data_IF_195689504273
#
_entry.id   IF_195689504273
#
_cell.length_a   1.000
_cell.length_b   1.000
_cell.length_c   1.000
_cell.angle_alpha   90.00
_cell.angle_beta   90.00
_cell.angle_gamma   90.00
#
_symmetry.space_group_name_H-M   'P 1'
#
loop_
_entity.id
_entity.type
_entity.pdbx_description
1 polymer ?
#
# COMPACT_ATOMS: atom_id res chain seq x y z
N UNK A 1 17.23 -13.84 -6.71
CA UNK A 1 17.88 -15.00 -6.35
C UNK A 1 18.42 -14.80 -4.81
N UNK A 2 17.51 -14.63 -3.47
CA UNK A 2 17.73 -14.69 -2.49
C UNK A 2 17.65 -15.87 -1.98
N UNK A 3 19.09 -16.68 -1.55
CA UNK A 3 18.55 -18.10 -0.95
C UNK A 3 18.06 -17.86 0.72
N UNK A 4 17.05 -18.16 1.36
CA UNK A 4 16.74 -18.69 2.72
C UNK A 4 17.46 -19.71 3.23
N UNK A 5 18.80 -19.40 4.05
CA UNK A 5 19.63 -20.67 4.52
C UNK A 5 18.22 -20.79 5.95
N UNK A 6 17.97 -22.24 5.38
CA UNK A 6 16.99 -22.81 6.29
C UNK A 6 18.22 -23.24 7.41
N UNK A 7 18.20 -23.08 8.32
CA UNK A 7 18.84 -23.60 9.56
C UNK A 7 19.02 -25.48 9.78
N UNK A 8 19.93 -25.90 9.36
CA UNK A 8 19.85 -27.55 9.09
C UNK A 8 20.40 -28.16 9.98
N UNK A 9 19.93 -27.83 11.56
CA UNK A 9 20.35 -28.31 12.89
C UNK A 9 20.13 -29.95 13.14
N UNK A 10 19.04 -30.82 12.08
CA UNK A 10 18.68 -31.85 12.75
C UNK A 10 18.31 -32.45 11.43
N UNK A 11 18.55 -33.52 10.79
CA UNK A 11 18.32 -34.60 9.67
C UNK A 11 16.36 -34.59 9.91
N UNK A 12 15.89 -34.19 11.00
CA UNK A 12 14.43 -34.02 10.69
C UNK A 12 14.04 -32.98 10.18
N UNK A 13 14.56 -31.52 10.09
CA UNK A 13 13.97 -30.45 9.57
C UNK A 13 14.37 -30.39 8.26
N UNK A 14 15.46 -31.50 7.55
CA UNK A 14 15.56 -31.67 6.41
C UNK A 14 14.93 -32.73 5.46
N UNK A 15 14.13 -33.08 6.45
CA UNK A 15 13.57 -34.35 5.47
C UNK A 15 11.85 -33.61 5.65
N UNK A 16 11.49 -32.89 6.37
CA UNK A 16 10.51 -31.65 6.68
C UNK A 16 10.64 -31.06 5.60
N UNK A 17 11.91 -30.12 4.86
CA UNK A 17 11.90 -29.38 4.18
C UNK A 17 11.93 -30.23 2.34
N UNK A 18 12.22 -31.02 2.48
CA UNK A 18 12.10 -31.83 0.96
C UNK A 18 10.72 -32.45 1.03
N UNK A 19 10.03 -32.59 2.37
CA UNK A 19 8.74 -33.56 2.02
C UNK A 19 7.84 -32.06 1.45
N UNK A 20 7.90 -30.66 1.56
CA UNK A 20 7.21 -30.00 1.29
C UNK A 20 7.63 -29.22 0.02
N UNK A 21 8.81 -29.00 -0.15
CA UNK A 21 9.30 -28.89 -1.63
C UNK A 21 9.52 -29.97 -2.85
N UNK A 22 9.30 -31.15 -2.25
CA UNK A 22 9.62 -32.16 -3.60
C UNK A 22 8.30 -33.11 -3.86
N UNK A 23 7.17 -32.50 -2.80
CA UNK A 23 5.45 -33.24 -2.72
C UNK A 23 5.88 -34.65 -2.45
N UNK A 24 6.73 -35.14 -1.39
CA UNK A 24 6.99 -36.56 -1.73
C UNK A 24 5.95 -37.33 -0.39
N UNK A 25 5.26 -37.93 -0.31
CA UNK A 25 3.94 -38.71 0.61
C UNK A 25 4.38 -39.60 1.57
N UNK A 26 5.67 -40.41 1.57
CA UNK A 26 5.83 -41.62 2.82
C UNK A 26 7.62 -40.94 3.26
N UNK A 27 7.78 -41.48 4.65
CA UNK A 27 8.38 -40.67 5.50
C UNK A 27 10.03 -41.62 5.09
N UNK A 28 9.40 -42.79 5.09
CA UNK A 28 10.38 -43.83 4.41
C UNK A 28 11.89 -43.40 3.64
N UNK A 29 10.54 -42.62 2.34
CA UNK A 29 11.94 -42.55 0.93
C UNK A 29 12.47 -41.38 1.21
N UNK A 30 12.07 -40.39 2.34
CA UNK A 30 13.28 -39.00 2.19
C UNK A 30 14.55 -39.24 3.50
N UNK A 31 14.03 -40.59 4.36
CA UNK A 31 14.88 -40.78 5.15
C UNK A 31 16.08 -41.71 4.05
N UNK A 32 15.70 -42.37 3.63
CA UNK A 32 16.82 -43.65 3.03
C UNK A 32 17.47 -42.60 1.88
N UNK A 33 16.94 -41.57 1.35
CA UNK A 33 17.60 -40.62 0.26
C UNK A 33 18.77 -39.27 1.38
N UNK A 34 18.22 -39.15 2.09
CA UNK A 34 19.03 -38.48 3.17
C UNK A 34 20.39 -39.16 3.70
N UNK A 35 20.13 -40.60 3.96
CA UNK A 35 21.13 -40.92 4.67
C UNK A 35 22.13 -41.46 3.33
N UNK A 36 21.50 -41.84 2.18
CA UNK A 36 22.56 -42.23 0.81
C UNK A 36 23.35 -41.01 0.01
N UNK A 37 22.88 -39.63 0.77
CA UNK A 37 23.51 -38.37 0.14
C UNK A 37 24.74 -38.07 1.64
N UNK A 38 24.13 -38.29 2.68
CA UNK A 38 25.39 -37.75 3.79
C UNK A 38 26.20 -38.98 3.69
N UNK A 39 25.90 -40.22 3.49
CA UNK A 39 27.33 -41.26 3.40
C UNK A 39 28.17 -41.21 1.76
N UNK A 40 27.85 -40.24 1.04
CA UNK A 40 28.35 -39.89 -0.30
C UNK A 40 29.21 -38.68 -0.32
N UNK A 41 28.98 -37.90 0.96
CA UNK A 41 30.08 -36.90 0.80
C UNK A 41 31.97 -36.87 1.67
N UNK A 42 32.49 -36.33 0.95
CA UNK A 42 33.99 -36.75 1.71
C UNK A 42 34.12 -36.29 2.84
N UNK A 43 34.86 -36.62 3.90
CA UNK A 43 35.69 -36.03 5.04
C UNK A 43 35.61 -34.33 5.29
N UNK A 44 36.41 -34.09 4.17
CA UNK A 44 36.45 -32.91 3.59
C UNK A 44 35.36 -31.92 3.82
N UNK A 45 34.38 -31.93 2.90
CA UNK A 45 33.02 -31.34 3.05
C UNK A 45 32.41 -31.03 4.09
N UNK A 46 32.20 -32.22 5.10
CA UNK A 46 31.74 -33.02 6.28
C UNK A 46 32.51 -31.46 7.49
N UNK A 47 33.90 -31.52 6.90
CA UNK A 47 34.17 -30.59 7.53
C UNK A 47 34.30 -29.24 7.75
N UNK A 48 34.68 -28.77 6.43
CA UNK A 48 34.12 -27.70 6.31
C UNK A 48 32.59 -26.77 6.43
N UNK A 49 31.74 -27.39 6.33
CA UNK A 49 30.41 -27.18 6.78
C UNK A 49 30.23 -26.96 8.45
N UNK A 50 31.49 -27.79 9.43
CA UNK A 50 31.11 -28.10 10.65
C UNK A 50 32.39 -26.76 11.41
N UNK A 51 33.14 -25.99 10.11
CA UNK A 51 34.09 -25.24 10.52
C UNK A 51 33.40 -24.10 10.08
N UNK A 52 32.40 -23.51 9.65
CA UNK A 52 31.92 -22.38 9.73
C UNK A 52 30.53 -22.17 10.49
N UNK A 53 30.31 -22.89 11.36
CA UNK A 53 29.48 -22.95 12.59
C UNK A 53 29.62 -22.11 13.50
N UNK A 54 31.28 -22.42 13.87
CA UNK A 54 31.65 -21.99 15.03
C UNK A 54 32.60 -20.91 15.21
N UNK A 55 31.86 -19.28 14.51
CA UNK A 55 31.69 -18.45 14.85
C UNK A 55 31.45 -17.68 16.40
N UNK A 56 32.27 -17.87 17.51
CA UNK A 56 31.90 -17.39 19.09
C UNK A 56 30.96 -15.85 18.29
N UNK A 57 30.24 -15.51 19.25
CA UNK A 57 29.37 -13.88 18.98
C UNK A 57 30.58 -12.73 19.96
N UNK A 58 30.90 -11.89 19.11
CA UNK A 58 32.03 -10.89 20.14
C UNK A 58 31.40 -10.52 21.39
N UNK A 59 32.17 -10.56 22.26
CA UNK A 59 32.36 -10.24 23.75
C UNK A 59 31.55 -9.24 24.30
N UNK A 60 30.24 -8.54 25.17
CA UNK A 60 29.77 -7.73 25.19
C UNK A 60 30.89 -6.76 26.03
N UNK A 61 30.31 -5.51 25.55
CA UNK A 61 31.52 -4.20 26.49
C UNK A 61 31.28 -4.21 27.55
N UNK A 62 32.34 -4.74 28.45
CA UNK A 62 32.42 -4.46 29.93
C UNK A 62 31.42 -2.50 30.57
N UNK A 63 30.72 -3.26 31.59
CA UNK A 63 30.82 -1.93 32.39
C UNK A 63 31.24 -1.88 33.30
N UNK A 64 32.03 -0.79 32.90
CA UNK A 64 32.67 0.16 34.56
C UNK A 64 31.82 0.30 35.77
N UNK A 65 32.77 -0.02 36.75
CA UNK A 65 31.83 0.29 38.37
C UNK A 65 31.99 1.59 38.54
N UNK A 66 30.64 2.81 38.63
CA UNK A 66 30.66 4.08 39.09
C UNK A 66 31.22 3.68 40.98
N UNK A 67 32.43 4.92 40.90
CA UNK A 67 33.03 5.42 41.88
C UNK A 67 31.55 6.35 42.49
N UNK A 68 31.28 5.84 43.90
CA UNK A 68 30.72 6.77 44.59
C UNK A 68 31.71 7.94 44.84
N UNK A 69 31.31 9.74 44.47
CA UNK A 69 31.81 10.43 45.31
C UNK A 69 30.65 11.32 45.64
N UNK A 70 30.74 11.50 46.75
CA UNK A 70 29.70 12.02 47.28
C UNK A 70 30.12 13.80 47.19
N UNK A 71 28.84 14.40 47.21
CA UNK A 71 28.92 15.72 47.13
C UNK A 71 27.75 16.80 47.88
N UNK A 72 27.79 17.39 48.67
CA UNK A 72 26.28 18.11 49.62
C UNK A 72 26.00 19.07 48.56
N UNK A 73 24.26 19.24 49.14
CA UNK A 73 23.47 19.63 48.32
C UNK A 73 23.76 21.49 48.25
N UNK A 74 24.02 21.64 46.54
CA UNK A 74 23.97 22.96 46.43
C UNK A 74 22.55 23.65 46.11
N UNK A 75 22.23 25.18 46.48
CA UNK A 75 20.78 26.01 46.80
C UNK A 75 20.01 25.48 45.10
N UNK A 76 18.79 25.22 45.45
CA UNK A 76 18.16 25.40 44.18
C UNK A 76 17.62 26.77 43.55
N UNK A 77 18.10 27.20 42.41
CA UNK A 77 17.63 28.35 42.11
C UNK A 77 16.69 28.34 41.20
N UNK A 78 15.30 28.94 40.69
CA UNK A 78 14.36 28.35 39.98
C UNK A 78 14.56 28.64 38.75
N UNK A 79 14.35 27.53 37.95
CA UNK A 79 14.43 26.95 36.37
C UNK A 79 13.54 27.91 35.62
N UNK A 80 13.59 28.91 34.58
CA UNK A 80 12.27 29.50 33.91
C UNK A 80 11.26 28.40 33.39
N UNK A 81 10.08 29.02 33.40
CA UNK A 81 9.31 27.79 33.15
C UNK A 81 9.81 27.75 31.25
N UNK A 82 9.64 26.60 31.15
CA UNK A 82 9.50 26.00 30.25
C UNK A 82 8.16 26.67 28.63
N UNK A 83 8.64 27.28 27.81
CA UNK A 83 7.75 28.11 27.11
C UNK A 83 6.65 26.73 26.90
N UNK A 84 5.04 27.28 27.21
CA UNK A 84 3.71 26.39 27.25
C UNK A 84 4.23 26.33 25.14
N UNK A 85 3.50 24.91 24.82
CA UNK A 85 3.89 24.12 23.56
C UNK A 85 2.51 25.08 23.09
N UNK A 86 2.66 25.12 21.79
CA UNK A 86 2.07 26.22 21.21
C UNK A 86 0.36 25.72 20.92
N UNK A 87 -0.17 26.77 21.75
CA UNK A 87 -1.72 26.45 21.57
C UNK A 87 -1.92 26.39 19.89
N UNK A 88 -2.87 24.97 19.44
CA UNK A 88 -3.26 25.10 18.44
C UNK A 88 -4.27 25.61 18.57
N UNK A 89 -5.11 26.57 17.18
CA UNK A 89 -5.60 27.37 16.88
C UNK A 89 -7.05 26.78 17.23
N UNK A 90 -7.95 26.75 17.97
CA UNK A 90 -9.34 26.16 18.26
C UNK A 90 -9.65 25.88 17.14
N UNK A 91 -10.90 25.15 17.18
CA UNK A 91 -12.07 25.13 15.70
C UNK A 91 -12.41 25.60 15.32
N UNK A 92 -11.87 26.82 14.52
CA UNK A 92 -12.40 27.64 13.50
C UNK A 92 -12.76 27.13 12.12
N UNK A 93 -14.01 26.76 11.91
CA UNK A 93 -14.62 26.76 10.54
C UNK A 93 -14.08 25.63 9.87
N UNK A 94 -13.96 24.17 9.56
CA UNK A 94 -14.04 23.32 8.70
C UNK A 94 -13.07 23.06 8.06
N UNK A 95 -11.86 23.47 8.37
CA UNK A 95 -10.42 23.37 8.01
C UNK A 95 -10.54 21.71 8.25
N UNK A 96 -10.07 20.88 7.18
CA UNK A 96 -9.34 19.94 7.49
C UNK A 96 -8.61 19.86 8.61
N UNK A 97 -8.16 19.18 9.31
CA UNK A 97 -6.68 19.10 10.21
C UNK A 97 -5.43 18.36 9.55
N UNK A 98 -5.37 17.82 8.20
CA UNK A 98 -4.87 17.56 7.50
C UNK A 98 -4.04 18.01 6.59
N UNK A 99 -2.91 18.70 6.15
CA UNK A 99 -2.36 19.99 5.55
C UNK A 99 -2.84 19.42 3.66
N UNK A 100 -2.85 20.27 3.33
CA UNK A 100 -3.70 20.50 1.78
C UNK A 100 -2.92 19.20 0.94
N UNK A 101 -2.08 18.84 1.09
CA UNK A 101 -1.35 17.47 0.22
C UNK A 101 -2.58 16.28 0.25
N UNK A 102 -3.42 16.20 1.36
CA UNK A 102 -3.60 14.80 1.29
C UNK A 102 -5.63 15.32 1.36
N UNK A 103 -5.84 16.80 1.60
CA UNK A 103 -7.32 17.25 1.31
C UNK A 103 -7.34 18.18 0.62
N UNK A 104 -7.41 17.85 -0.91
CA UNK A 104 -7.83 18.84 -1.94
C UNK A 104 -9.64 18.80 -1.81
N UNK A 105 -9.58 21.08 -1.34
CA UNK A 105 -11.31 20.56 -2.04
C UNK A 105 -11.23 20.98 -3.30
N UNK A 106 -12.45 20.79 -3.45
CA UNK A 106 -12.79 20.12 -4.86
C UNK A 106 -12.86 21.39 -6.06
N UNK A 107 -12.92 22.49 -5.56
CA UNK A 107 -12.69 23.47 -6.86
C UNK A 107 -11.42 23.89 -7.14
N UNK A 108 -10.23 23.39 -7.53
CA UNK A 108 -8.96 23.42 -8.36
C UNK A 108 -9.39 24.56 -9.63
N UNK A 109 -8.71 25.52 -9.33
CA UNK A 109 -7.96 26.51 -10.76
C UNK A 109 -6.92 25.29 -10.67
N UNK A 110 -6.27 25.58 -12.53
CA UNK A 110 -5.37 25.24 -12.97
C UNK A 110 -3.99 25.31 -12.00
N UNK A 111 -3.38 24.15 -11.92
CA UNK A 111 -3.02 24.14 -10.26
C UNK A 111 -0.97 25.01 -10.99
N UNK A 112 -0.93 25.79 -10.21
CA UNK A 112 0.58 26.34 -10.09
C UNK A 112 1.80 25.33 -10.51
N UNK A 113 2.28 25.74 -11.03
CA UNK A 113 3.54 24.82 -11.76
C UNK A 113 3.62 23.84 -10.37
N UNK A 114 3.71 22.78 -10.60
CA UNK A 114 3.68 21.69 -9.37
C UNK A 114 4.83 21.54 -8.88
N UNK A 115 5.10 21.86 -6.94
CA UNK A 115 6.14 21.51 -6.82
C UNK A 115 7.24 21.02 -7.05
N UNK A 116 8.49 21.26 -6.65
CA UNK A 116 10.14 20.41 -7.44
C UNK A 116 9.68 19.15 -7.05
N UNK A 117 9.30 19.04 -5.82
CA UNK A 117 9.25 17.62 -5.54
C UNK A 117 7.99 16.67 -6.32
N UNK A 118 7.00 17.19 -6.55
CA UNK A 118 6.14 16.82 -7.08
C UNK A 118 6.71 16.41 -9.03
N UNK A 119 7.11 17.80 -9.38
CA UNK A 119 7.80 17.43 -10.48
C UNK A 119 8.56 15.93 -10.48
N UNK A 120 9.93 16.24 -9.81
CA UNK A 120 10.54 14.97 -9.43
C UNK A 120 9.95 13.47 -9.55
N UNK A 121 8.98 13.58 -8.99
CA UNK A 121 7.73 12.17 -8.88
C UNK A 121 7.08 11.49 -9.83
N UNK A 122 6.50 12.82 -10.69
CA UNK A 122 6.40 12.82 -12.09
C UNK A 122 7.61 12.09 -13.03
N UNK A 123 8.76 12.84 -13.26
CA UNK A 123 9.90 12.17 -13.53
C UNK A 123 10.02 10.41 -12.96
N UNK A 124 9.66 10.35 -11.94
CA UNK A 124 9.98 8.54 -11.94
C UNK A 124 8.87 8.01 -12.00
N UNK A 125 7.87 8.64 -12.65
CA UNK A 125 6.33 7.73 -12.77
C UNK A 125 6.89 7.58 -14.33
N UNK A 126 7.35 8.53 -15.60
CA UNK A 126 7.31 8.22 -16.60
C UNK A 126 8.59 7.67 -16.40
N UNK A 127 9.77 7.35 -15.86
CA UNK A 127 10.71 6.43 -16.27
C UNK A 127 10.50 4.78 -15.73
N UNK A 128 9.23 4.74 -15.06
CA UNK A 128 8.52 3.40 -14.36
C UNK A 128 7.77 2.90 -15.26
N UNK A 129 6.85 3.40 -16.24
CA UNK A 129 6.28 3.62 -16.89
C UNK A 129 6.64 3.41 -18.57
N UNK A 130 8.11 3.52 -18.62
CA UNK A 130 8.81 3.60 -19.74
C UNK A 130 8.45 2.95 -20.67
N UNK A 131 8.47 1.37 -20.10
CA UNK A 131 8.15 0.47 -21.08
C UNK A 131 6.75 0.27 -21.83
N UNK A 132 5.89 0.26 -20.87
CA UNK A 132 4.74 0.85 -21.29
C UNK A 132 4.37 1.86 -22.53
N UNK A 133 4.93 3.05 -22.46
CA UNK A 133 5.20 4.21 -23.13
C UNK A 133 5.98 3.94 -24.39
N UNK A 134 7.03 3.22 -24.33
CA UNK A 134 8.00 3.20 -25.13
C UNK A 134 7.04 2.08 -26.59
N UNK A 135 6.35 1.65 -26.29
CA UNK A 135 5.70 0.09 -27.07
C UNK A 135 4.37 1.15 -27.51
N UNK A 136 3.44 1.94 -27.11
CA UNK A 136 2.47 2.91 -27.40
C UNK A 136 2.98 3.80 -28.11
N UNK A 137 3.75 4.72 -27.69
CA UNK A 137 4.73 6.15 -28.81
C UNK A 137 5.43 5.36 -29.56
N UNK A 138 6.10 4.20 -29.85
CA UNK A 138 6.15 3.96 -30.80
C UNK A 138 5.83 3.77 -32.47
N UNK A 139 4.18 3.48 -31.88
CA UNK A 139 3.19 3.58 -33.10
C UNK A 139 3.03 4.43 -33.69
N UNK A 140 3.25 5.44 -32.98
CA UNK A 140 2.95 7.10 -33.57
C UNK A 140 3.76 7.49 -34.48
N UNK A 141 5.29 7.05 -34.43
CA UNK A 141 6.55 6.97 -35.36
C UNK A 141 6.18 7.16 -37.26
N UNK A 142 4.80 6.79 -37.21
CA UNK A 142 4.42 7.41 -38.79
C UNK A 142 3.82 8.42 -39.55
N UNK A 143 4.17 8.83 -40.34
CA UNK A 143 3.47 10.09 -41.23
C UNK A 143 2.42 10.01 -41.57
N UNK A 144 1.44 8.92 -41.47
CA UNK A 144 -0.30 8.96 -41.88
C UNK A 144 -0.89 8.22 -40.92
N UNK A 145 -2.05 8.79 -40.95
CA UNK A 145 -3.00 8.16 -39.73
C UNK A 145 -4.09 7.08 -41.00
N UNK A 146 -3.76 5.66 -41.11
CA UNK A 146 -4.55 4.62 -41.77
C UNK A 146 -4.88 3.54 -40.65
N UNK A 147 -5.44 2.45 -41.38
CA UNK A 147 -6.27 1.92 -40.78
C UNK A 147 -4.74 1.15 -40.01
N UNK A 148 -3.74 0.28 -40.61
CA UNK A 148 -2.80 -0.09 -39.42
C UNK A 148 -2.10 0.26 -38.55
N UNK A 149 -2.25 1.78 -38.52
CA UNK A 149 -1.61 2.70 -37.51
C UNK A 149 -2.91 2.98 -36.05
N UNK A 150 -4.40 2.30 -36.09
CA UNK A 150 -5.12 1.97 -35.45
C UNK A 150 -5.22 0.40 -34.82
N UNK A 151 -4.50 -0.74 -35.44
CA UNK A 151 -4.78 -2.01 -35.63
C UNK A 151 -2.83 -1.92 -34.32
N UNK A 152 -2.29 -1.52 -34.96
CA UNK A 152 -1.08 -1.53 -33.84
C UNK A 152 -1.03 -0.90 -32.84
N UNK A 153 -2.15 0.38 -32.61
CA UNK A 153 -2.63 1.04 -31.24
C UNK A 153 -3.09 -0.10 -30.47
N UNK A 154 -4.21 -0.90 -31.06
CA UNK A 154 -4.85 -1.76 -30.60
C UNK A 154 -3.83 -2.82 -29.48
N UNK A 155 -3.08 -3.50 -30.62
CA UNK A 155 -1.97 -4.45 -29.87
C UNK A 155 -1.20 -3.79 -28.75
N UNK A 156 -1.06 -2.41 -29.07
CA UNK A 156 -0.13 -1.63 -28.12
C UNK A 156 -0.85 -1.88 -26.78
N UNK A 157 -2.10 -1.36 -26.60
CA UNK A 157 -2.62 -1.20 -25.53
C UNK A 157 -3.67 -2.59 -25.06
N UNK A 158 -3.56 -3.25 -25.79
CA UNK A 158 -3.72 -4.97 -24.79
C UNK A 158 -2.32 -5.15 -24.63
N UNK A 159 -1.45 -5.30 -25.55
CA UNK A 159 0.15 -5.64 -24.41
C UNK A 159 0.21 -4.87 -23.01
N UNK A 160 -0.31 -3.08 -22.89
CA UNK A 160 0.25 -2.62 -21.79
C UNK A 160 -1.07 -3.47 -21.06
N UNK A 161 -1.79 -4.27 -21.02
CA UNK A 161 -2.67 -4.76 -19.86
C UNK A 161 -3.71 -3.55 -19.82
N UNK A 162 -4.15 -2.87 -20.71
CA UNK A 162 -5.48 -1.77 -20.88
C UNK A 162 -6.28 -2.88 -20.64
N UNK A 163 -6.63 -4.12 -21.13
CA UNK A 163 -8.16 -4.51 -21.48
C UNK A 163 -8.75 -4.39 -22.37
N UNK A 164 -9.34 -5.09 -23.11
CA UNK A 164 -10.36 -5.42 -24.16
C UNK A 164 -11.70 -4.51 -24.10
N UNK A 165 -12.25 -4.29 -23.11
CA UNK A 165 -13.36 -2.95 -23.44
C UNK A 165 -12.98 -1.29 -22.97
N UNK A 166 -11.85 -1.19 -22.47
CA UNK A 166 -11.04 -0.31 -22.33
C UNK A 166 -10.28 0.13 -23.47
N UNK A 167 -9.83 -0.67 -24.17
CA UNK A 167 -9.22 -0.62 -25.62
C UNK A 167 -10.10 0.10 -26.56
N UNK A 168 -11.34 -0.79 -26.90
CA UNK A 168 -12.15 -0.71 -27.95
C UNK A 168 -13.13 0.71 -27.52
N UNK A 169 -13.46 1.05 -26.20
CA UNK A 169 -13.90 2.47 -25.73
C UNK A 169 -12.94 3.15 -26.51
N UNK A 170 -11.42 3.84 -26.15
CA UNK A 170 -9.89 4.73 -26.82
C UNK A 170 -10.52 4.83 -27.98
N UNK A 171 -10.10 3.08 -28.84
CA UNK A 171 -9.94 3.34 -30.12
C UNK A 171 -11.32 3.93 -30.61
N UNK A 172 -12.95 3.35 -30.51
CA UNK A 172 -13.95 4.09 -30.81
C UNK A 172 -13.73 5.60 -30.89
N UNK A 173 -13.47 5.85 -29.58
CA UNK A 173 -14.07 7.35 -29.46
C UNK A 173 -12.41 8.19 -30.13
N UNK A 174 -11.40 7.52 -30.32
CA UNK A 174 -10.46 8.54 -30.87
C UNK A 174 -10.61 8.34 -32.57
N UNK A 175 -11.18 7.31 -33.17
CA UNK A 175 -11.82 7.46 -34.20
C UNK A 175 -12.95 8.32 -34.71
N UNK A 176 -13.72 8.75 -33.55
CA UNK A 176 -14.80 9.72 -33.69
C UNK A 176 -14.16 10.83 -33.29
N UNK A 177 -13.06 11.36 -32.44
CA UNK A 177 -12.66 12.72 -32.39
C UNK A 177 -11.46 13.01 -33.58
N UNK A 178 -11.14 12.26 -34.37
CA UNK A 178 -10.05 12.43 -35.55
C UNK A 178 -11.33 12.74 -36.78
N UNK A 179 -12.64 11.92 -36.68
CA UNK A 179 -12.98 12.24 -37.84
C UNK A 179 -13.53 13.97 -37.73
N UNK A 180 -14.02 13.92 -36.57
CA UNK A 180 -14.50 15.42 -35.80
C UNK A 180 -13.91 16.57 -35.77
N UNK A 181 -12.75 16.11 -35.62
CA UNK A 181 -11.08 17.36 -35.66
C UNK A 181 -10.46 17.62 -36.77
N UNK A 182 -10.92 16.62 -37.79
CA UNK A 182 -9.92 16.54 -39.37
C UNK A 182 -8.41 16.36 -39.33
N UNK A 183 -7.82 16.03 -38.09
CA UNK A 183 -6.74 15.60 -37.88
C UNK A 183 -5.86 14.86 -38.15
N UNK A 184 -4.78 15.06 -39.58
CA UNK A 184 -3.77 14.15 -40.20
C UNK A 184 -2.54 13.42 -39.82
N UNK A 185 -2.21 14.33 -38.81
CA UNK A 185 -0.93 14.26 -38.58
C UNK A 185 -0.88 13.40 -37.06
N UNK A 186 0.16 12.14 -37.01
CA UNK A 186 0.28 11.01 -35.97
C UNK A 186 0.46 11.67 -34.25
N UNK A 187 0.82 12.72 -34.15
CA UNK A 187 1.39 13.27 -33.43
C UNK A 187 -0.04 14.23 -32.19
N UNK A 188 -0.87 14.83 -33.19
CA UNK A 188 -2.17 15.58 -33.17
C UNK A 188 -3.65 14.13 -32.55
N UNK A 189 -3.16 13.02 -32.89
CA UNK A 189 -3.62 11.43 -33.01
C UNK A 189 -3.42 11.05 -31.16
N UNK A 190 -1.56 11.68 -30.84
CA UNK A 190 -1.67 10.94 -29.98
C UNK A 190 -1.51 12.04 -28.45
N UNK A 191 -2.07 13.31 -28.75
CA UNK A 191 -2.42 14.45 -27.90
C UNK A 191 -3.81 14.22 -27.43
N UNK A 192 -4.70 13.47 -28.68
CA UNK A 192 -6.32 13.19 -28.34
C UNK A 192 -6.60 12.06 -27.86
N UNK A 193 -5.53 10.68 -27.49
CA UNK A 193 -5.81 9.41 -27.03
C UNK A 193 -5.03 9.60 -25.49
N UNK A 194 -4.33 10.80 -25.30
CA UNK A 194 -3.87 11.45 -24.21
C UNK A 194 -5.24 11.88 -23.13
N UNK A 195 -5.50 12.99 -24.06
CA UNK A 195 -7.14 13.63 -23.48
C UNK A 195 -8.22 12.43 -23.14
N UNK A 196 -8.35 11.66 -24.19
CA UNK A 196 -9.71 10.23 -23.92
C UNK A 196 -8.90 9.39 -22.74
N UNK A 197 -7.44 8.99 -22.56
CA UNK A 197 -7.22 8.50 -21.45
C UNK A 197 -7.82 8.99 -20.20
N UNK A 198 -7.22 10.29 -20.06
CA UNK A 198 -7.30 11.09 -19.19
C UNK A 198 -9.19 11.21 -18.50
N UNK A 199 -9.76 11.97 -19.65
CA UNK A 199 -11.58 11.89 -19.52
C UNK A 199 -11.86 10.49 -18.88
N UNK A 200 -11.11 9.23 -19.16
CA UNK A 200 -11.47 7.94 -18.43
C UNK A 200 -11.20 7.75 -17.40
N UNK A 201 -10.03 7.66 -16.79
CA UNK A 201 -9.39 7.96 -15.50
C UNK A 201 -9.65 9.23 -14.79
N UNK A 202 -10.83 10.25 -15.02
CA UNK A 202 -10.79 11.07 -13.89
C UNK A 202 -11.61 10.56 -13.01
N UNK A 203 -12.78 9.85 -13.40
CA UNK A 203 -13.12 9.07 -11.83
C UNK A 203 -13.14 8.56 -11.30
N UNK A 204 -11.78 7.82 -11.34
CA UNK A 204 -10.76 7.56 -10.42
C UNK A 204 -9.83 8.50 -9.36
N UNK A 205 -9.67 9.59 -9.95
CA UNK A 205 -9.39 10.64 -9.04
C UNK A 205 -9.94 11.45 -8.32
N UNK A 206 -10.13 10.73 -7.06
CA UNK A 206 -10.62 11.33 -6.11
C UNK A 206 -9.85 11.73 -4.47
N UNK A 207 -9.44 12.75 -3.44
CA UNK A 207 -9.02 12.65 -2.55
C UNK A 207 -9.22 11.47 -1.14
N UNK A 208 -8.16 11.38 -0.69
CA UNK A 208 -8.71 10.69 0.54
C UNK A 208 -8.67 11.77 1.71
N UNK A 209 -10.40 11.70 2.47
CA UNK A 209 -10.51 12.90 3.13
C UNK A 209 -10.75 12.15 4.49
N UNK A 210 -10.14 13.09 5.38
CA UNK A 210 -9.44 12.57 6.86
C UNK A 210 -9.90 14.00 7.41
N UNK A 211 -10.46 13.51 8.74
CA UNK A 211 -11.37 14.31 9.83
C UNK A 211 -12.70 14.93 10.10
N UNK A 212 -13.43 14.07 8.75
CA UNK A 212 -14.76 13.90 8.66
C UNK A 212 -15.78 13.50 10.06
N UNK A 213 -14.67 12.65 10.38
CA UNK A 213 -14.75 11.34 11.38
C UNK A 213 -13.70 11.12 12.48
N UNK A 214 -13.91 11.46 13.60
CA UNK A 214 -12.81 10.74 14.49
C UNK A 214 -12.90 9.26 15.33
N UNK A 215 -12.38 8.68 15.50
CA UNK A 215 -11.42 8.09 14.38
C UNK A 215 -12.24 8.31 12.87
N UNK A 216 -11.38 8.65 12.21
CA UNK A 216 -11.73 8.24 10.56
C UNK A 216 -10.90 6.86 11.06
N UNK A 217 -11.76 5.86 10.08
CA UNK A 217 -11.11 4.07 10.24
C UNK A 217 -11.04 3.85 8.76
N UNK A 218 -9.84 3.41 8.97
CA UNK A 218 -9.72 2.91 7.21
C UNK A 218 -9.09 1.28 7.60
N UNK A 219 -10.09 0.51 6.80
CA UNK A 219 -9.16 -0.68 6.63
C UNK A 219 -8.47 -1.45 5.27
N UNK A 220 -7.54 -1.95 5.71
CA UNK A 220 -6.82 -2.14 4.25
C UNK A 220 -6.42 -3.83 4.09
N UNK A 221 -7.16 -3.85 3.06
CA UNK A 221 -7.12 -5.12 2.06
C UNK A 221 -6.12 -5.60 1.07
N UNK A 222 -5.84 -6.53 0.83
CA UNK A 222 -5.52 -7.45 -0.50
C UNK A 222 -4.79 -8.11 -0.56
N UNK A 223 -4.38 -9.05 -1.22
CA UNK A 223 -3.73 -10.16 -1.25
C UNK A 223 -2.38 -10.15 -0.61
N UNK A 224 -1.56 -11.47 -0.86
CA UNK A 224 -0.13 -11.40 0.14
C UNK A 224 0.77 -10.85 -1.02
N UNK A 225 2.27 -10.22 -0.14
CA UNK A 225 3.25 -9.30 -1.41
C UNK A 225 2.64 -8.33 -2.17
N UNK A 226 1.39 -8.00 -1.84
CA UNK A 226 0.62 -6.30 -2.63
C UNK A 226 1.19 -5.47 -1.89
N UNK A 227 2.40 -5.62 -0.63
CA UNK A 227 2.96 -4.68 0.11
C UNK A 227 1.88 -3.58 0.76
N UNK A 228 0.69 -4.46 1.48
CA UNK A 228 -0.18 -3.70 2.26
C UNK A 228 0.79 -3.41 3.60
N UNK A 229 1.39 -3.99 4.61
CA UNK A 229 1.75 -3.02 5.97
C UNK A 229 2.86 -2.32 5.63
N UNK A 230 3.53 -2.45 3.92
CA UNK A 230 4.54 -1.40 3.53
C UNK A 230 3.63 -0.31 3.26
N UNK A 231 2.42 -0.23 2.56
CA UNK A 231 1.91 0.65 2.30
C UNK A 231 1.00 1.64 3.35
N UNK A 232 0.50 0.97 4.30
CA UNK A 232 0.44 1.55 5.62
C UNK A 232 1.28 2.28 6.65
N UNK A 233 2.50 1.80 6.44
CA UNK A 233 3.71 2.50 6.84
C UNK A 233 3.74 3.71 6.54
N UNK A 234 4.12 3.48 4.92
CA UNK A 234 4.08 5.25 4.11
C UNK A 234 2.56 6.36 4.35
N UNK A 235 1.33 5.69 4.72
CA UNK A 235 0.35 6.56 4.83
C UNK A 235 0.97 6.59 6.45
N UNK A 236 1.23 5.88 6.91
CA UNK A 236 1.07 6.43 8.41
C UNK A 236 1.90 7.35 8.67
N UNK A 237 3.05 7.72 7.85
CA UNK A 237 3.81 8.52 8.27
C UNK A 237 3.73 9.79 7.00
N UNK A 238 2.84 9.87 6.02
CA UNK A 238 2.46 10.95 5.30
C UNK A 238 1.03 11.51 6.28
N UNK A 239 0.84 10.81 7.10
CA UNK A 239 -0.90 11.21 8.18
C UNK A 239 0.20 12.14 9.17
N UNK A 240 0.81 11.65 9.68
CA UNK A 240 1.70 12.06 10.60
C UNK A 240 2.37 13.75 10.38
N UNK A 241 3.14 13.68 9.46
CA UNK A 241 3.97 14.52 8.82
C UNK A 241 3.00 15.78 8.67
N UNK A 242 1.34 15.29 8.30
CA UNK A 242 0.40 16.65 8.02
C UNK A 242 -0.50 16.79 9.80
N UNK A 243 0.30 15.90 10.85
CA UNK A 243 -0.34 16.22 12.04
C UNK A 243 -1.42 15.52 12.75
N UNK A 244 -1.44 14.28 11.77
CA UNK A 244 -3.01 13.65 12.31
C UNK A 244 -2.10 12.77 13.25
N UNK A 245 -2.87 12.25 14.19
CA UNK A 245 -2.53 11.31 15.36
C UNK A 245 -2.94 9.80 14.65
N UNK A 246 -2.38 8.69 14.13
CA UNK A 246 -2.26 8.21 13.98
C UNK A 246 -2.22 6.83 15.31
N UNK A 247 -3.40 5.74 14.77
CA UNK A 247 -3.50 4.39 15.79
C UNK A 247 -3.40 3.40 14.65
N UNK A 248 -2.46 1.95 15.08
CA UNK A 248 -2.66 0.87 14.34
C UNK A 248 -2.90 0.31 14.76
N UNK A 249 -3.79 -0.77 14.00
CA UNK A 249 -4.12 -2.45 14.22
C UNK A 249 -3.49 -3.51 13.28
N UNK A 250 -2.47 -3.81 14.26
CA UNK A 250 -1.87 -5.31 13.52
C UNK A 250 -3.40 -6.50 13.41
N UNK A 251 -4.23 -6.43 12.41
CA UNK A 251 -4.90 -7.57 12.20
C UNK A 251 -4.46 -8.66 11.62
N UNK A 252 -3.34 -8.83 11.08
CA UNK A 252 -2.68 -9.76 10.92
C UNK A 252 -2.28 -10.40 11.44
N UNK A 253 -2.99 -11.29 12.06
CA UNK A 253 -2.32 -12.00 13.55
C UNK A 253 -1.52 -13.22 12.87
N UNK A 254 -2.20 -14.09 12.11
CA UNK A 254 -1.14 -15.19 11.41
C UNK A 254 -0.11 -15.03 11.27
N UNK A 255 0.79 -13.82 11.34
CA UNK A 255 2.09 -13.94 10.33
C UNK A 255 2.54 -12.82 11.42
N UNK A 256 3.43 -13.65 12.24
CA UNK A 256 4.67 -12.74 13.22
C UNK A 256 5.02 -11.94 12.54
N UNK A 257 5.95 -12.04 11.30
CA UNK A 257 6.43 -11.12 10.63
C UNK A 257 5.62 -9.98 10.00
N UNK A 258 4.32 -10.31 9.61
CA UNK A 258 3.83 -9.07 9.54
C UNK A 258 3.80 -7.99 10.77
N UNK A 259 3.26 -8.89 12.05
CA UNK A 259 3.16 -7.96 12.78
C UNK A 259 4.35 -7.04 13.61
N UNK A 260 5.80 -8.01 13.04
CA UNK A 260 7.05 -7.55 13.65
C UNK A 260 7.35 -5.90 12.93
N UNK A 261 6.93 -6.54 11.59
CA UNK A 261 7.12 -5.62 10.43
C UNK A 261 6.21 -4.41 10.77
N UNK A 262 5.22 -4.24 11.02
CA UNK A 262 4.07 -3.37 11.44
C UNK A 262 4.26 -2.29 12.47
N UNK A 263 4.97 -2.83 13.95
CA UNK A 263 5.70 -2.91 15.12
C UNK A 263 7.16 -1.66 14.54
N UNK A 264 7.73 -2.20 13.70
CA UNK A 264 8.71 -1.45 13.26
C UNK A 264 8.16 -0.12 12.49
N UNK A 265 7.38 0.02 11.95
CA UNK A 265 6.35 1.34 11.04
C UNK A 265 5.90 2.02 12.38
N UNK A 266 5.25 1.68 13.03
CA UNK A 266 4.92 2.62 14.46
C UNK A 266 5.82 3.04 15.05
N UNK A 267 6.83 1.90 15.21
CA UNK A 267 8.09 2.72 16.39
C UNK A 267 8.63 4.15 15.15
N UNK A 268 8.88 3.95 14.08
CA UNK A 268 9.58 4.94 13.42
C UNK A 268 8.54 5.75 12.70
N UNK A 269 7.56 5.94 13.10
CA UNK A 269 6.51 7.05 12.62
C UNK A 269 5.81 7.63 14.53
N UNK A 270 6.15 7.03 15.15
CA UNK A 270 6.47 7.38 16.72
C UNK A 270 4.72 7.44 16.60
N UNK A 271 4.10 6.32 16.39
CA UNK A 271 2.81 6.23 16.47
C UNK A 271 2.22 4.59 17.23
N UNK A 272 1.15 4.71 18.47
CA UNK A 272 0.59 3.31 18.62
C UNK A 272 0.45 2.27 18.08
N UNK A 273 0.44 1.42 18.39
CA UNK A 273 -0.27 0.27 17.61
C UNK A 273 -0.49 -0.88 18.72
N UNK A 274 -1.91 -1.48 18.15
CA UNK A 274 -2.80 -2.55 19.34
C UNK A 274 -2.64 -3.39 18.50
N UNK A 275 -1.60 -4.50 18.73
CA UNK A 275 -1.62 -5.98 18.20
C UNK A 275 -1.79 -7.00 19.20
N UNK A 276 -1.76 -8.29 19.23
CA UNK A 276 -2.30 -9.37 20.05
C UNK A 276 -1.77 -10.42 18.90
N UNK A 277 -0.63 -11.67 19.76
CA UNK A 277 -0.45 -12.68 19.31
C UNK A 277 -1.32 -13.95 19.39
N UNK A 278 -1.78 -14.42 18.10
CA UNK A 278 -2.31 -15.58 18.07
C UNK A 278 -3.77 -15.11 18.67
N UNK A 279 -4.29 -13.96 18.38
CA UNK A 279 -5.60 -13.55 18.35
C UNK A 279 -6.72 -13.18 17.43
N UNK A 280 -7.85 -13.00 18.16
CA UNK A 280 -8.73 -12.80 16.67
C UNK A 280 -8.56 -11.93 15.75
N UNK A 281 -8.32 -11.49 14.57
CA UNK A 281 -8.43 -10.31 13.54
C UNK A 281 -9.41 -9.51 13.99
N UNK A 282 -10.81 -9.65 14.31
CA UNK A 282 -11.87 -9.16 14.61
C UNK A 282 -11.63 -8.61 15.86
N UNK A 283 -11.47 -9.15 17.09
CA UNK A 283 -11.11 -8.80 18.23
C UNK A 283 -9.96 -7.39 18.30
N UNK A 284 -9.05 -7.52 17.74
CA UNK A 284 -7.77 -6.80 17.81
C UNK A 284 -8.51 -5.33 16.82
N UNK A 285 -8.92 -5.63 15.69
CA UNK A 285 -9.64 -4.63 15.01
C UNK A 285 -10.66 -3.87 15.76
N UNK A 286 -11.69 -4.41 16.61
CA UNK A 286 -12.47 -4.07 17.82
C UNK A 286 -11.93 -3.07 18.65
N UNK A 287 -10.75 -3.87 19.03
CA UNK A 287 -10.04 -3.02 20.64
C UNK A 287 -8.85 -1.98 19.96
N UNK A 288 -8.56 -1.64 18.53
CA UNK A 288 -8.22 -0.83 17.85
C UNK A 288 -9.27 0.32 17.58
N UNK A 289 -9.88 0.24 17.46
CA UNK A 289 -11.17 1.46 17.30
C UNK A 289 -11.62 1.82 18.13
N UNK A 290 -11.80 1.06 19.45
CA UNK A 290 -12.19 1.41 20.60
C UNK A 290 -11.55 2.06 21.43
N UNK A 291 -9.96 1.67 21.31
CA UNK A 291 -8.65 2.76 21.48
C UNK A 291 -8.76 4.21 20.84
N UNK A 292 -8.91 3.94 19.77
CA UNK A 292 -8.91 5.13 19.15
C UNK A 292 -9.55 5.99 19.46
N UNK A 293 -10.84 6.09 19.77
CA UNK A 293 -11.93 6.77 20.34
C UNK A 293 -11.76 7.73 21.12
N UNK A 294 -11.39 6.09 21.76
CA UNK A 294 -11.02 6.99 23.83
C UNK A 294 -10.11 7.50 24.37
N UNK A 295 -8.90 7.60 22.90
CA UNK A 295 -7.71 8.49 23.05
C UNK A 295 -7.82 9.99 22.04
N UNK A 296 -8.89 9.81 21.41
CA UNK A 296 -9.17 10.87 20.42
C UNK A 296 -8.29 10.87 19.09
N UNK A 297 -7.81 9.77 18.69
CA UNK A 297 -7.35 9.50 17.62
C UNK A 297 -8.01 10.72 16.19
N UNK A 298 -7.11 10.77 15.50
CA UNK A 298 -8.04 11.22 14.39
C UNK A 298 -7.61 10.18 13.55
N UNK A 299 -7.05 9.04 13.27
CA UNK A 299 -6.83 7.81 12.22
C UNK A 299 -6.67 6.47 13.06
N UNK A 300 -7.44 5.69 12.41
CA UNK A 300 -6.93 4.23 12.96
C UNK A 300 -7.11 3.00 11.54
N UNK A 301 -6.28 3.22 11.74
CA UNK A 301 -5.10 2.08 10.46
C UNK A 301 -5.05 0.41 10.37
N UNK A 302 -5.62 -0.29 9.98
CA UNK A 302 -6.17 -1.78 10.42
C UNK A 302 -5.44 -2.25 9.16
N UNK A 303 -4.30 -2.79 9.39
CA UNK A 303 -3.42 -4.12 8.43
C UNK A 303 -4.45 -5.22 8.46
N UNK A 304 -4.61 -6.29 7.23
CA UNK A 304 -5.46 -7.01 8.17
C UNK A 304 -4.44 -8.48 6.79
N UNK A 305 -5.26 -9.67 7.03
CA UNK A 305 -4.25 -10.51 6.44
C UNK A 305 -4.70 -10.60 5.05
N UNK A 306 -3.07 -11.09 4.42
CA UNK A 306 -3.48 -11.15 2.74
C UNK A 306 -3.40 -12.60 2.40
N UNK A 307 -4.36 -12.91 1.68
CA UNK A 307 -4.50 -14.03 0.99
C UNK A 307 -5.29 -13.90 -0.38
N UNK A 308 -5.33 -15.00 -1.35
CA UNK A 308 -5.51 -15.06 -2.80
C UNK A 308 -7.40 -15.02 -2.44
N UNK A 309 -8.24 -14.02 -3.35
CA UNK A 309 -9.20 -13.90 -3.57
C UNK A 309 -10.42 -14.75 -3.32
N UNK A 310 -9.33 -16.44 -3.84
CA UNK A 310 -10.30 -17.59 -4.10
C UNK A 310 -10.62 -18.45 -3.27
N UNK A 311 -9.77 -18.00 -1.81
CA UNK A 311 -9.87 -18.34 -0.44
C UNK A 311 -11.19 -17.72 0.35
N UNK A 312 -12.09 -18.52 0.08
CA UNK A 312 -13.35 -17.88 0.98
C UNK A 312 -13.80 -17.72 1.80
N UNK A 313 -12.75 -18.54 3.16
CA UNK A 313 -12.36 -18.11 4.36
C UNK A 313 -12.19 -16.66 4.56
N UNK A 314 -10.85 -16.60 3.26
CA UNK A 314 -10.56 -14.89 3.64
C UNK A 314 -11.59 -13.94 3.31
N UNK A 315 -12.43 -13.84 2.53
CA UNK A 315 -13.37 -13.08 2.25
C UNK A 315 -14.26 -12.77 3.36
N UNK A 316 -14.62 -14.26 4.16
CA UNK A 316 -15.71 -14.27 5.20
C UNK A 316 -14.85 -13.55 6.81
N UNK A 317 -13.61 -13.76 6.52
CA UNK A 317 -12.78 -13.00 7.76
C UNK A 317 -12.80 -11.58 7.29
N UNK A 318 -12.51 -11.06 6.24
CA UNK A 318 -12.69 -9.32 6.01
C UNK A 318 -13.77 -8.81 6.35
N UNK A 319 -15.21 -9.60 5.77
CA UNK A 319 -16.63 -9.15 6.49
C UNK A 319 -16.98 -9.43 7.63
N UNK A 320 -16.01 -10.12 8.63
CA UNK A 320 -16.59 -10.31 10.16
C UNK A 320 -15.92 -9.37 10.22
N UNK A 321 -14.81 -8.95 10.17
CA UNK A 321 -13.31 -7.46 10.83
C UNK A 321 -14.43 -6.69 10.48
N UNK A 322 -15.23 -6.15 8.77
CA UNK A 322 -15.75 -5.16 8.57
C UNK A 322 -17.07 -4.97 9.69
N UNK A 323 -17.73 -6.26 10.06
CA UNK A 323 -19.04 -5.99 10.83
C UNK A 323 -18.93 -5.60 12.30
N UNK A 324 -17.50 -6.24 12.73
CA UNK A 324 -17.22 -6.18 14.33
C UNK A 324 -16.73 -4.55 14.26
N UNK A 325 -15.95 -3.55 13.20
CA UNK A 325 -15.40 -2.38 13.00
C UNK A 325 -17.00 -1.80 13.45
N UNK A 326 -17.75 -1.89 12.64
CA UNK A 326 -18.93 -1.31 12.69
C UNK A 326 -19.72 -1.26 14.09
N UNK A 327 -19.83 -2.74 14.71
CA UNK A 327 -20.12 -2.89 16.13
C UNK A 327 -19.13 -1.86 17.02
N UNK A 328 -18.29 -1.22 16.68
CA UNK A 328 -17.45 -0.82 17.71
C UNK A 328 -17.20 0.58 17.58
N UNK A 329 -17.97 0.95 16.43
CA UNK A 329 -18.37 2.45 15.56
C UNK A 329 -19.55 2.72 16.70
N UNK A 330 -20.57 1.85 16.79
CA UNK A 330 -22.27 2.13 17.90
C UNK A 330 -21.63 2.02 19.26
N UNK A 331 -20.87 1.49 19.79
CA UNK A 331 -20.60 1.43 21.03
C UNK A 331 -20.19 2.53 22.23
N UNK A 332 -21.54 2.92 23.35
CA UNK A 332 -21.63 4.45 23.83
C UNK A 332 -20.38 4.61 24.79
N UNK A 333 -18.93 4.07 24.31
CA UNK A 333 -18.35 4.45 25.44
C UNK A 333 -17.63 5.93 25.41
N UNK A 334 -18.11 6.31 23.80
CA UNK A 334 -17.54 7.75 23.46
C UNK A 334 -18.69 8.82 24.12
N UNK A 335 -20.07 8.39 23.98
CA UNK A 335 -20.93 9.49 24.41
C UNK A 335 -20.94 10.08 26.01
N UNK A 336 -20.04 10.29 26.86
CA UNK A 336 -19.65 10.09 28.05
C UNK A 336 -18.41 11.44 28.06
N UNK A 337 -17.92 11.78 26.89
CA UNK A 337 -16.65 12.16 27.36
C UNK A 337 -16.22 13.60 26.18
N UNK A 338 -17.30 13.70 25.20
CA UNK A 338 -17.78 14.55 24.19
C UNK A 338 -18.83 15.39 24.39
N UNK A 339 -18.83 16.58 25.14
CA UNK A 339 -19.48 17.60 25.34
C UNK A 339 -19.23 18.36 24.37
N UNK A 340 -19.21 18.31 22.99
CA UNK A 340 -18.97 18.83 21.66
C UNK A 340 -19.76 18.62 20.67
N UNK A 341 -20.93 19.77 20.52
CA UNK A 341 -21.42 19.80 19.28
C UNK A 341 -22.05 18.72 18.50
N UNK A 342 -23.32 18.19 18.39
CA UNK A 342 -23.92 17.14 17.98
C UNK A 342 -24.36 17.01 16.39
N UNK A 343 -23.65 18.25 15.28
CA UNK A 343 -23.50 18.19 14.54
C UNK A 343 -22.68 17.41 13.28
N UNK A 344 -22.08 16.97 14.20
CA UNK A 344 -21.10 15.53 12.87
C UNK A 344 -22.29 14.46 12.85
N UNK A 345 -22.70 13.79 12.00
CA UNK A 345 -22.95 12.69 11.44
C UNK A 345 -22.12 11.55 11.45
N UNK A 346 -21.81 10.77 12.54
CA UNK A 346 -20.83 9.71 12.80
C UNK A 346 -21.43 8.42 11.72
N UNK A 347 -20.66 8.79 10.54
CA UNK A 347 -20.25 7.42 9.47
C UNK A 347 -20.21 6.33 10.25
N UNK A 348 -21.08 5.37 10.02
CA UNK A 348 -20.39 4.02 10.78
C UNK A 348 -19.03 3.80 9.85
N UNK A 349 -18.39 3.41 10.27
CA UNK A 349 -16.93 2.98 10.43
C UNK A 349 -17.17 1.50 9.55
N UNK A 350 -15.91 0.93 8.76
CA UNK A 350 -14.66 1.36 8.50
C UNK A 350 -15.36 2.66 7.89
N UNK A 351 -14.93 3.77 7.47
CA UNK A 351 -15.55 4.79 6.74
C UNK A 351 -14.69 4.53 5.58
N UNK A 352 -13.23 4.33 5.12
CA UNK A 352 -12.56 3.95 4.18
C UNK A 352 -12.25 2.43 3.85
N UNK A 353 -12.71 1.02 3.20
CA UNK A 353 -12.09 -0.02 2.50
C UNK A 353 -11.12 0.53 1.58
N UNK A 354 -9.48 0.42 2.00
CA UNK A 354 -8.83 0.41 0.97
C UNK A 354 -7.91 -0.53 0.05
N UNK A 355 -8.11 -1.35 -0.96
CA UNK A 355 -7.43 -2.22 -1.90
C UNK A 355 -6.32 -1.94 -2.18
N UNK A 356 -5.30 -2.64 -1.47
CA UNK A 356 -3.81 -3.01 -2.21
C UNK A 356 -3.28 -3.60 -2.97
N UNK A 357 -2.80 -3.13 -4.25
CA UNK A 357 -2.59 -4.01 -5.52
C UNK A 357 -1.44 -3.41 -5.96
N UNK A 358 -0.76 -4.53 -6.04
CA UNK A 358 0.14 -4.30 -7.29
C UNK A 358 -0.02 -4.25 -8.44
N UNK A 359 0.45 -2.87 -9.41
CA UNK A 359 0.07 -2.67 -10.65
C UNK A 359 0.91 -3.53 -12.00
N UNK A 360 1.71 -4.18 -11.47
CA UNK A 360 2.86 -5.30 -12.41
C UNK A 360 1.79 -6.49 -12.57
N UNK A 361 1.00 -6.59 -11.42
CA UNK A 361 -0.06 -8.17 -11.97
C UNK A 361 -1.19 -7.85 -13.16
N UNK A 362 -1.10 -6.98 -13.67
CA UNK A 362 -1.60 -6.58 -14.88
C UNK A 362 -3.21 -7.46 -14.96
N UNK A 363 -4.04 -7.36 -15.82
CA UNK A 363 -5.75 -8.20 -15.35
C UNK A 363 -5.46 -8.97 -14.23
N UNK A 364 -5.06 -9.23 -13.47
CA UNK A 364 -5.13 -9.91 -12.48
C UNK A 364 -5.22 -9.17 -11.45
N UNK A 365 -5.00 -8.12 -11.43
CA UNK A 365 -5.45 -6.87 -10.15
C UNK A 365 -6.80 -6.48 -10.67
N UNK A 366 -7.20 -6.27 -11.68
CA UNK A 366 -8.84 -6.10 -11.99
C UNK A 366 -9.60 -6.93 -11.57
N UNK A 367 -9.15 -8.29 -11.67
CA UNK A 367 -10.01 -9.80 -11.16
C UNK A 367 -10.02 -9.56 -9.69
N UNK A 368 -8.72 -9.23 -8.93
CA UNK A 368 -8.74 -9.01 -7.42
C UNK A 368 -9.85 -7.71 -7.33
N UNK A 369 -9.61 -6.37 -8.07
CA UNK A 369 -10.65 -5.36 -7.68
C UNK A 369 -11.87 -6.05 -7.32
N UNK A 370 -12.24 -6.36 -8.49
CA UNK A 370 -13.79 -7.26 -8.47
C UNK A 370 -14.15 -7.86 -7.18
N UNK A 371 -13.49 -9.02 -7.00
CA UNK A 371 -13.64 -9.71 -5.77
C UNK A 371 -13.83 -9.28 -4.62
N UNK A 372 -12.75 -8.26 -4.67
CA UNK A 372 -12.66 -7.67 -2.84
C UNK A 372 -13.70 -6.40 -3.06
N UNK A 373 -14.26 -5.90 -4.50
CA UNK A 373 -15.57 -4.81 -3.99
C UNK A 373 -16.72 -5.74 -3.52
N UNK A 374 -16.85 -6.54 -4.68
CA UNK A 374 -17.82 -7.22 -4.34
C UNK A 374 -18.69 -8.10 -2.86
N UNK A 375 -17.25 -8.09 -2.20
CA UNK A 375 -17.34 -8.90 -0.86
C UNK A 375 -17.22 -7.28 0.16
N UNK A 376 -16.89 -6.34 -0.29
CA UNK A 376 -16.57 -5.32 1.05
C UNK A 376 -16.83 -3.93 0.48
N UNK A 377 -17.57 -3.53 -0.85
CA UNK A 377 -17.61 -2.37 -1.20
C UNK A 377 -17.09 -1.57 -0.95
N UNK A 378 -15.48 -1.55 -1.70
CA UNK A 378 -14.18 -0.99 -1.51
C UNK A 378 -14.57 0.45 -1.86
N UNK A 379 -14.04 1.93 -0.98
CA UNK A 379 -13.89 2.94 -1.45
C UNK A 379 -12.70 3.66 -1.70
N UNK A 380 -11.86 2.50 -1.87
CA UNK A 380 -10.54 3.54 -2.65
C UNK A 380 -9.34 2.28 -2.53
N UNK A 381 -8.53 2.64 -4.10
CA UNK A 381 -7.19 1.94 -4.17
C UNK A 381 -6.41 2.52 -3.83
N UNK A 382 -4.99 1.52 -3.29
CA UNK A 382 -3.35 2.03 -3.51
C UNK A 382 -2.35 1.01 -4.32
N UNK A 383 -2.19 1.66 -4.75
CA UNK A 383 -0.95 0.82 -5.92
C UNK A 383 0.26 1.42 -5.17
N UNK A 384 1.35 0.34 -4.64
CA UNK A 384 2.33 0.87 -3.86
C UNK A 384 3.53 0.83 -4.72
N UNK A 385 3.34 -0.03 -6.29
CA UNK A 385 4.51 -0.45 -7.00
C UNK A 385 3.78 -0.39 -8.29
N UNK A 386 4.26 0.41 -9.07
CA UNK A 386 3.99 0.77 -10.58
C UNK A 386 4.94 0.89 -11.30
N UNK A 387 5.22 -0.08 -12.04
CA UNK A 387 6.60 0.26 -13.01
C UNK A 387 7.45 -0.96 -12.93
N UNK A 388 8.57 -0.29 -14.25
CA UNK A 388 9.44 -2.42 -14.28
C UNK A 388 9.07 -3.17 -15.76
N UNK A 389 7.60 -3.20 -15.64
CA UNK A 389 6.70 -3.91 -16.57
C UNK A 389 5.68 -3.20 -17.56
N UNK A 390 5.75 -3.86 -18.71
CA UNK A 390 4.69 -3.15 -20.01
C UNK A 390 3.48 -3.25 -19.30
N UNK A 391 2.69 -3.66 -17.96
CA UNK A 391 1.61 -3.61 -17.57
C UNK A 391 1.31 -2.26 -16.82
N UNK A 392 1.56 -0.74 -17.24
CA UNK A 392 0.89 -0.13 -16.61
C UNK A 392 -0.47 0.46 -17.13
N UNK A 393 -1.18 -0.40 -18.45
CA UNK A 393 -2.75 0.09 -18.81
C UNK A 393 -3.71 -0.53 -17.77
N UNK A 394 -3.92 -1.32 -16.78
CA UNK A 394 -4.27 -1.83 -15.75
C UNK A 394 -5.37 -1.07 -15.35
N UNK A 395 -4.79 0.36 -14.77
CA UNK A 395 -5.36 1.21 -14.62
C UNK A 395 -6.57 1.57 -14.89
N UNK A 396 -6.41 1.66 -16.47
CA UNK A 396 -7.60 2.16 -17.42
C UNK A 396 -8.66 1.48 -17.91
N UNK A 397 -8.03 -0.65 -17.32
CA UNK A 397 -9.13 -1.62 -17.51
C UNK A 397 -10.40 -1.10 -15.91
N UNK A 398 -9.52 -0.70 -14.79
CA UNK A 398 -10.28 -0.67 -13.83
C UNK A 398 -11.51 0.69 -13.91
N UNK A 399 -11.07 1.55 -14.42
CA UNK A 399 -11.75 2.52 -14.92
C UNK A 399 -12.73 2.49 -15.56
N UNK A 400 -13.16 1.55 -16.59
CA UNK A 400 -13.63 1.27 -17.68
C UNK A 400 -14.62 -0.21 -17.03
N UNK A 401 -14.12 -0.65 -16.61
CA UNK A 401 -14.72 -1.96 -15.77
C UNK A 401 -15.30 -1.92 -14.24
N UNK A 402 -14.45 -1.13 -13.27
CA UNK A 402 -14.93 -1.51 -11.71
C UNK A 402 -14.09 -0.02 -11.45
N UNK A 403 -15.09 1.38 -11.72
CA UNK A 403 -14.38 2.74 -11.60
C UNK A 403 -14.18 2.66 -9.88
N UNK A 404 -13.28 2.15 -9.21
CA UNK A 404 -13.04 2.50 -7.52
C UNK A 404 -11.91 3.58 -7.97
N UNK A 405 -12.01 4.47 -7.26
CA UNK A 405 -11.08 6.00 -6.98
C UNK A 405 -9.51 4.79 -6.59
N UNK A 406 -8.33 5.49 -7.01
CA UNK A 406 -7.04 5.55 -6.99
C UNK A 406 -6.81 6.54 -5.86
N UNK A 407 -6.18 6.31 -5.02
CA UNK A 407 -6.20 7.23 -4.00
C UNK A 407 -4.65 7.38 -4.10
N UNK A 408 -3.94 6.68 -4.06
CA UNK A 408 -2.55 6.87 -3.84
C UNK A 408 -1.64 6.08 -5.25
N UNK A 409 -0.71 6.24 -5.82
CA UNK A 409 0.38 5.45 -6.53
C UNK A 409 1.69 5.74 -6.21
N UNK A 410 2.43 4.61 -6.48
CA UNK A 410 4.07 4.64 -5.91
C UNK A 410 4.81 3.87 -6.91
N UNK A 411 5.87 4.61 -7.34
CA UNK A 411 6.95 4.25 -8.15
C UNK A 411 8.17 3.73 -7.88
N UNK A 412 7.94 3.34 -6.38
CA UNK A 412 9.03 2.51 -5.37
C UNK A 412 9.17 2.10 -4.41
N UNK A 413 10.20 1.81 -3.46
CA UNK A 413 10.04 0.97 -2.22
C UNK A 413 10.05 2.18 -1.20
N UNK A 414 10.85 3.60 -1.72
CA UNK A 414 10.63 4.37 -0.23
C UNK A 414 9.61 4.96 0.03
N UNK A 415 9.52 5.46 1.00
CA UNK A 415 8.60 6.36 1.58
C UNK A 415 7.91 7.56 0.53
N UNK A 416 8.59 8.55 0.58
CA UNK A 416 8.91 9.72 -0.49
C UNK A 416 7.96 9.17 -1.44
N UNK A 417 7.93 7.83 -2.39
CA UNK A 417 7.81 7.33 -3.13
C UNK A 417 6.34 7.25 -3.54
N UNK A 418 5.52 7.75 -2.64
CA UNK A 418 3.57 7.44 -2.42
C UNK A 418 3.16 8.76 -2.96
N UNK A 419 2.58 9.12 -3.96
CA UNK A 419 2.01 10.12 -4.15
C UNK A 419 0.46 10.09 -4.11
N UNK A 420 0.02 11.23 -4.61
CA UNK A 420 -1.67 11.19 -4.70
C UNK A 420 -2.14 11.07 -6.20
N UNK A 421 -3.11 9.97 -6.46
CA UNK A 421 -2.98 9.66 -7.88
C UNK A 421 -3.31 11.21 -8.73
N UNK A 422 -3.13 11.78 -9.80
CA UNK A 422 -3.44 12.20 -11.26
C UNK A 422 -3.71 11.91 -12.39
N UNK A 423 -4.91 12.06 -12.72
CA UNK A 423 -5.50 10.74 -14.21
C UNK A 423 -4.49 11.44 -15.41
N UNK A 424 -4.16 12.77 -15.81
CA UNK A 424 -3.58 13.47 -16.16
C UNK A 424 -2.12 13.17 -16.24
N UNK A 425 -1.72 13.31 -15.16
CA UNK A 425 -0.68 12.98 -15.16
C UNK A 425 0.07 11.81 -15.37
N UNK A 426 -0.81 10.46 -14.76
CA UNK A 426 -0.69 9.36 -15.15
C UNK A 426 -0.95 9.14 -17.06
N UNK A 427 -2.16 9.70 -17.48
CA UNK A 427 -2.16 9.53 -19.06
C UNK A 427 -1.18 10.11 -19.82
N UNK A 428 -0.33 10.89 -19.29
CA UNK A 428 0.77 11.38 -20.12
C UNK A 428 2.09 10.75 -19.75
N UNK A 429 2.51 9.95 -18.41
CA UNK A 429 3.35 9.00 -18.60
C UNK A 429 3.28 7.67 -18.75
N UNK A 430 1.96 7.27 -19.12
CA UNK A 430 1.61 6.00 -19.74
C UNK A 430 1.75 6.12 -21.37
N UNK A 431 1.20 7.61 -21.85
CA UNK A 431 1.69 7.74 -23.50
C UNK A 431 3.08 8.23 -23.73
N UNK A 432 3.98 8.71 -23.13
CA UNK A 432 5.17 9.11 -23.20
C UNK A 432 5.57 10.78 -23.45
#
# INVERSE_FOLDING_TARGET
>A
MHQSIVRLDNPCALADFLRITLGFCSQERVSTLVDRVFHRMDDHTKQTMFSFFKKKPPPAPAVAPLAETGASPASLTPTPPSPAPPRFPGPGNGGSLIGSALVIPIDIPEPPAAPPERQKWVDKLKASLGKTAGSISGVFGGSVIDEALYESLEDALLMADTGVPATQYLLSELRRKVKDSGVTHPIALKNILIALLTELLQPLQKPLVIGEHRPTVIMVAGVNGAGKTTSIGKLTRHLSEHGASVLLAAADTFRAAAREQLSIWADRNLVEIISQEGGDPAAVSFDAVSAGKARGKDVVLIDTAGRLPTQLHLMEELKKIKRVIQKAGDSPVAAGLTQGNPSHSIGMPPHEILLVIDGNTGQNALTQVRAFDDALTLTGLMIPQLGGTAKGGVIAAIARERPVPVYFIGVGEKLEELETFNAREFAQALLG
#
